data_IF_071167929082
#
_entry.id   IF_071167929082
#
_cell.length_a   1.000
_cell.length_b   1.000
_cell.length_c   1.000
_cell.angle_alpha   90.00
_cell.angle_beta   90.00
_cell.angle_gamma   90.00
#
_symmetry.space_group_name_H-M   'P 1'
#
loop_
_entity.id
_entity.type
_entity.pdbx_description
1 polymer ?
#
# COMPACT_ATOMS: atom_id res chain seq x y z
N UNK A 1 -3.00 15.70 -16.82
CA UNK A 1 -3.92 15.79 -15.96
C UNK A 1 -4.02 14.10 -14.68
N UNK A 2 -4.07 14.73 -13.75
CA UNK A 2 -3.73 14.50 -12.58
C UNK A 2 -4.78 13.32 -11.94
N UNK A 3 -4.70 12.08 -11.40
CA UNK A 3 -5.54 11.13 -11.16
C UNK A 3 -5.07 11.40 -9.65
N UNK A 4 -7.22 11.22 -9.11
CA UNK A 4 -7.32 11.67 -7.39
C UNK A 4 -8.07 10.03 -7.40
N UNK A 5 -7.54 9.68 -5.98
CA UNK A 5 -7.95 8.49 -5.80
C UNK A 5 -9.04 9.04 -4.30
N UNK A 6 -8.12 9.77 -3.63
CA UNK A 6 -8.86 10.33 -2.75
C UNK A 6 -9.06 11.73 -2.55
N UNK A 7 -9.76 12.36 -1.67
CA UNK A 7 -9.06 14.13 -1.77
C UNK A 7 -7.92 14.45 -1.27
N UNK A 8 -7.29 13.61 -0.32
CA UNK A 8 -6.37 13.90 0.36
C UNK A 8 -5.36 13.26 -0.16
N UNK A 9 -5.17 12.71 -1.11
CA UNK A 9 -3.71 12.49 -2.12
C UNK A 9 -3.54 13.08 -2.97
N UNK A 10 -2.66 13.00 -3.66
CA UNK A 10 -1.87 13.80 -5.36
C UNK A 10 -0.98 12.60 -5.54
N UNK A 11 -1.10 12.54 -6.32
CA UNK A 11 -0.37 11.66 -7.62
C UNK A 11 1.07 12.19 -8.39
N UNK A 12 1.88 12.25 -8.19
CA UNK A 12 2.99 12.86 -8.77
C UNK A 12 4.27 11.72 -10.03
N UNK A 13 3.47 10.64 -9.42
CA UNK A 13 4.60 9.75 -10.04
C UNK A 13 3.52 8.49 -10.79
N UNK A 14 3.90 7.94 -11.62
CA UNK A 14 3.25 7.00 -12.62
C UNK A 14 3.52 5.68 -11.31
N UNK A 15 1.87 5.42 -11.18
CA UNK A 15 1.92 4.17 -10.63
C UNK A 15 2.82 3.24 -10.44
N UNK A 16 3.27 2.21 -9.58
CA UNK A 16 3.88 1.00 -9.57
C UNK A 16 2.17 -0.16 -9.79
N UNK A 17 2.39 -0.85 -10.69
CA UNK A 17 1.20 -1.82 -10.85
C UNK A 17 2.03 -3.53 -10.70
N UNK A 18 1.61 -4.36 -9.32
CA UNK A 18 1.84 -5.61 -10.42
C UNK A 18 0.47 -6.51 -10.04
N UNK A 19 1.08 -7.20 -11.18
CA UNK A 19 -0.18 -8.21 -11.72
C UNK A 19 0.24 -9.75 -11.78
N UNK A 20 -0.23 -10.71 -11.08
CA UNK A 20 -0.14 -12.03 -10.91
C UNK A 20 0.09 -12.72 -9.67
N UNK A 21 -0.40 -11.66 -8.67
CA UNK A 21 -0.68 -12.23 -7.74
C UNK A 21 -1.98 -12.50 -6.93
N UNK A 22 -1.92 -12.60 -5.66
CA UNK A 22 -3.29 -13.27 -5.52
C UNK A 22 -4.58 -12.19 -5.44
N UNK A 23 -4.05 -10.85 -5.12
CA UNK A 23 -4.42 -9.68 -5.06
C UNK A 23 -3.81 -8.41 -5.79
N UNK A 24 -4.02 -7.98 -6.81
CA UNK A 24 -3.91 -6.69 -7.22
C UNK A 24 -3.00 -5.88 -6.68
N UNK A 25 -1.79 -5.19 -6.71
CA UNK A 25 -1.21 -4.30 -5.66
C UNK A 25 -0.82 -2.88 -6.81
N UNK A 26 -1.17 -1.63 -5.92
CA UNK A 26 -0.91 -0.52 -6.70
C UNK A 26 0.17 0.31 -5.81
N UNK A 27 1.16 0.60 -6.03
CA UNK A 27 1.88 1.13 -5.28
C UNK A 27 1.93 3.27 -6.26
N UNK A 28 1.51 4.22 -5.28
CA UNK A 28 1.60 5.30 -5.32
C UNK A 28 2.71 6.27 -4.38
N UNK A 29 3.02 7.34 -4.41
CA UNK A 29 3.78 8.20 -4.60
C UNK A 29 4.05 7.19 -2.57
N UNK A 30 3.04 7.65 -1.72
CA UNK A 30 3.04 7.33 -0.29
C UNK A 30 2.37 6.29 -0.15
N UNK A 31 1.59 6.36 -0.82
CA UNK A 31 0.24 5.12 -0.83
C UNK A 31 0.51 4.01 -1.36
N UNK A 32 -0.26 2.78 -1.24
CA UNK A 32 -0.68 1.30 -1.50
C UNK A 32 -1.95 0.79 -1.32
N UNK A 33 -2.36 -0.20 -2.43
CA UNK A 33 -3.81 -0.50 -2.45
C UNK A 33 -3.34 -2.25 -2.72
N UNK A 34 -3.78 -3.13 -1.45
CA UNK A 34 -4.37 -4.07 -1.94
C UNK A 34 -4.94 -4.28 -2.19
N UNK A 35 -5.60 -5.14 -3.11
CA UNK A 35 -7.39 -5.21 -3.42
C UNK A 35 -7.74 -4.17 -3.55
N UNK A 36 -8.57 -3.93 -2.79
CA UNK A 36 -9.77 -2.99 -2.10
C UNK A 36 -9.42 -2.06 -1.04
N UNK A 37 -7.85 -2.83 -0.28
CA UNK A 37 -7.51 -1.92 0.81
C UNK A 37 -6.63 -0.87 0.19
N UNK A 38 -6.97 0.40 0.80
CA UNK A 38 -5.85 1.35 0.18
C UNK A 38 -5.43 2.25 1.77
N UNK A 39 -3.75 1.98 2.07
CA UNK A 39 -3.63 2.61 3.02
C UNK A 39 -2.46 3.58 2.47
N UNK A 40 -1.55 4.14 3.37
CA UNK A 40 -0.08 4.65 3.14
C UNK A 40 0.75 3.56 3.52
N UNK A 41 1.67 3.56 2.69
CA UNK A 41 3.35 3.22 2.72
C UNK A 41 3.66 3.34 4.68
N UNK A 42 3.72 4.55 5.04
CA UNK A 42 3.73 4.17 6.52
C UNK A 42 3.15 2.84 7.11
N UNK A 43 1.64 3.41 6.59
CA UNK A 43 0.50 2.69 7.73
C UNK A 43 0.84 1.40 7.55
N UNK A 44 1.10 0.89 5.89
CA UNK A 44 1.22 -0.82 5.72
C UNK A 44 2.64 -1.15 6.23
N UNK A 45 3.90 -0.45 6.39
CA UNK A 45 4.39 -0.92 7.39
C UNK A 45 4.71 -1.18 8.90
N UNK A 46 4.25 -0.39 9.32
CA UNK A 46 3.34 -0.50 10.84
C UNK A 46 2.09 -1.72 10.89
N UNK A 47 1.00 -1.59 10.14
CA UNK A 47 0.67 -2.96 10.72
C UNK A 47 1.14 -4.66 11.23
N UNK A 48 0.00 -4.56 11.79
CA UNK A 48 0.67 -6.18 12.72
C UNK A 48 -0.61 -7.29 12.65
N UNK A 49 0.36 -8.33 12.54
CA UNK A 49 -0.52 -9.38 12.02
C UNK A 49 -2.05 -9.21 12.56
N UNK A 50 -2.70 -8.99 14.00
CA UNK A 50 -3.89 -8.79 13.88
C UNK A 50 -4.86 -7.70 13.38
N UNK A 51 -4.26 -6.55 12.99
CA UNK A 51 -4.67 -5.55 12.14
C UNK A 51 -4.96 -6.34 10.83
N UNK A 52 -3.80 -6.08 10.02
CA UNK A 52 -3.99 -6.76 9.05
C UNK A 52 -5.66 -8.08 9.05
N UNK A 53 -5.45 -9.28 9.48
CA UNK A 53 -6.72 -10.01 9.95
C UNK A 53 -7.64 -9.29 10.32
N UNK A 54 -7.59 -8.66 11.03
CA UNK A 54 -9.02 -7.98 10.83
C UNK A 54 -9.78 -6.86 9.95
N UNK A 55 -8.91 -6.84 8.84
CA UNK A 55 -9.12 -5.66 7.57
C UNK A 55 -10.03 -7.03 6.79
N UNK A 56 -9.60 -8.35 6.57
CA UNK A 56 -9.90 -9.16 5.32
C UNK A 56 -10.04 -10.87 5.72
N UNK A 57 -9.41 -10.97 7.48
CA UNK A 57 -9.37 -12.14 7.61
C UNK A 57 -7.80 -13.07 7.23
N UNK A 58 -7.96 -13.94 7.23
CA UNK A 58 -6.70 -15.14 7.17
C UNK A 58 -6.51 -14.86 5.91
N UNK A 59 -7.10 -14.75 5.08
CA UNK A 59 -6.46 -14.54 3.51
C UNK A 59 -5.53 -13.58 3.41
N UNK A 60 -6.14 -12.26 3.93
CA UNK A 60 -5.27 -11.25 3.97
C UNK A 60 -3.62 -11.37 4.89
N UNK A 61 -3.82 -11.87 6.07
CA UNK A 61 -3.03 -12.09 7.02
C UNK A 61 -2.02 -13.18 5.80
N UNK A 62 -2.11 -14.27 5.55
CA UNK A 62 -0.87 -14.92 4.47
C UNK A 62 -0.79 -14.13 3.29
N UNK A 63 -1.69 -13.63 2.58
CA UNK A 63 -1.04 -12.98 1.27
C UNK A 63 0.04 -11.61 1.55
N UNK A 64 -0.12 -11.28 3.17
CA UNK A 64 0.65 -9.97 3.92
C UNK A 64 2.29 -10.61 4.25
N UNK A 65 2.13 -11.90 4.65
CA UNK A 65 3.16 -12.18 5.73
C UNK A 65 4.16 -12.91 4.45
N UNK A 66 3.47 -13.32 3.08
CA UNK A 66 4.18 -13.72 2.05
C UNK A 66 5.13 -13.01 1.22
N UNK A 67 4.36 -11.54 1.39
CA UNK A 67 4.24 -10.43 0.01
C UNK A 67 4.82 -9.25 0.75
N UNK A 68 4.71 -9.37 2.14
CA UNK A 68 5.19 -7.55 2.91
C UNK A 68 6.63 -7.03 2.56
N UNK A 69 8.12 -8.03 2.62
CA UNK A 69 9.28 -7.96 2.91
C UNK A 69 9.22 -6.92 1.11
N UNK A 70 9.09 -8.34 -0.01
CA UNK A 70 8.89 -7.96 -1.54
C UNK A 70 8.03 -6.59 -1.55
N UNK A 71 6.96 -6.23 -1.18
CA UNK A 71 6.83 -5.53 -2.07
C UNK A 71 6.94 -3.86 -0.99
N UNK A 72 7.10 -4.24 0.16
CA UNK A 72 7.84 -2.51 0.99
C UNK A 72 9.35 -2.53 0.28
N UNK A 73 10.05 -3.43 0.56
CA UNK A 73 11.18 -3.61 -0.45
C UNK A 73 10.94 -2.89 -1.96
N UNK A 74 10.32 -3.21 -2.79
CA UNK A 74 10.19 -2.76 -3.87
C UNK A 74 9.65 -1.39 -4.10
N UNK A 75 8.85 -1.05 -2.66
CA UNK A 75 8.51 0.53 -3.00
C UNK A 75 9.56 1.40 -2.43
N UNK A 76 10.40 1.01 -1.65
CA UNK A 76 11.61 1.56 -0.92
C UNK A 76 12.84 1.90 -2.19
N UNK A 77 12.63 0.80 -2.80
CA UNK A 77 13.89 0.65 -4.40
C UNK A 77 13.52 1.78 -4.71
N UNK A 78 12.49 2.07 -5.27
CA UNK A 78 12.02 2.71 -6.46
C UNK A 78 11.47 4.40 -5.61
N UNK A 79 11.93 4.26 -4.37
CA UNK A 79 11.96 5.65 -3.70
C UNK A 79 10.62 6.17 -3.44
N UNK A 80 9.45 5.55 -3.07
CA UNK A 80 8.40 6.15 -2.61
C UNK A 80 8.43 6.49 -1.47
N UNK A 81 7.50 7.39 -0.74
CA UNK A 81 7.73 7.87 0.16
C UNK A 81 6.94 6.78 1.63
N UNK A 82 7.47 7.11 2.48
CA UNK A 82 7.05 6.51 3.79
C UNK A 82 6.95 6.97 4.84
N UNK A 83 7.06 7.96 4.92
CA UNK A 83 6.82 9.36 5.74
C UNK A 83 5.20 8.87 6.14
N UNK A 84 5.16 9.63 7.64
CA UNK A 84 3.93 9.55 8.08
C UNK A 84 2.46 10.65 7.25
N UNK A 85 1.60 10.07 6.62
CA UNK A 85 1.04 11.78 5.89
C UNK A 85 0.41 11.97 7.03
N UNK A 86 0.42 12.89 6.75
CA UNK A 86 -0.86 13.83 7.65
C UNK A 86 -1.83 14.47 7.41
N UNK A 87 -2.72 13.45 7.30
CA UNK A 87 -3.87 12.88 6.64
C UNK A 87 -5.16 14.06 7.24
N UNK A 88 -4.71 14.68 8.37
CA UNK A 88 -6.10 15.55 9.12
C UNK A 88 -5.68 17.01 8.35
N UNK A 89 -4.98 17.41 7.46
CA UNK A 89 -4.95 18.43 6.77
C UNK A 89 -6.03 18.36 5.71
#
# INVERSE_FOLDING_TARGET
>A
ARAKLSPSITISRRPLQLLGLEWPVTIWDAHMQIGCLFHSLAEWQSFDDAEIAAMDGRSALRFWRSHKDFLLGMARADGRCFDKQDTAA
#
